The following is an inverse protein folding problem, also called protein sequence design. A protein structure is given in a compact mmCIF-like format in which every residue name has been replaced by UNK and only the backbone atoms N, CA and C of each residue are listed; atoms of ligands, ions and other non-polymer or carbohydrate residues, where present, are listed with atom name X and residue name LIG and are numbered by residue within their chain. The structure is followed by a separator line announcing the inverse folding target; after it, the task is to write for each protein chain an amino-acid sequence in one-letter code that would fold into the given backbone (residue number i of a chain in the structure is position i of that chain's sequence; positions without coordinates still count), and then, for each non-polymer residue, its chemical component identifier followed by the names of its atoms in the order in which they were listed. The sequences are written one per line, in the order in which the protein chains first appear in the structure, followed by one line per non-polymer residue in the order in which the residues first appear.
data_IF_214295969061
#
_entry.id   IF_214295969061
#
_cell.length_a   1.000
_cell.length_b   1.000
_cell.length_c   1.000
_cell.angle_alpha   90.00
_cell.angle_beta   90.00
_cell.angle_gamma   90.00
#
_symmetry.space_group_name_H-M   'P 1'
#
loop_
_entity.id
_entity.type
_entity.pdbx_description
1 polymer ?
#
# COMPACT_ATOMS: atom_id res chain seq x y z
N UNK A 1 17.34 23.38 -4.12
CA UNK A 1 16.98 22.23 -4.12
C UNK A 1 17.43 21.10 -5.25
N UNK A 2 17.87 20.28 -5.19
CA UNK A 2 18.90 19.16 -5.49
C UNK A 2 17.47 17.89 -5.86
N UNK A 3 17.36 18.16 -7.25
CA UNK A 3 16.43 17.13 -8.05
C UNK A 3 17.17 15.90 -7.55
N UNK A 4 16.72 14.75 -7.28
CA UNK A 4 16.91 13.47 -7.56
C UNK A 4 16.64 12.75 -8.95
N UNK A 5 17.82 13.27 -9.75
CA UNK A 5 18.24 12.75 -11.15
C UNK A 5 17.54 11.49 -11.63
N UNK A 6 17.64 10.64 -10.66
CA UNK A 6 16.95 8.57 -11.09
C UNK A 6 15.93 8.54 -11.20
N UNK A 7 14.93 9.32 -11.07
CA UNK A 7 13.27 9.36 -11.38
C UNK A 7 12.83 9.33 -13.20
N UNK A 8 13.29 10.32 -13.30
CA UNK A 8 13.02 10.78 -14.90
C UNK A 8 13.20 10.17 -16.20
N UNK A 9 14.26 8.93 -15.76
CA UNK A 9 14.84 8.33 -17.02
C UNK A 9 13.71 7.07 -17.36
N UNK A 10 13.33 6.67 -16.60
CA UNK A 10 12.37 5.35 -16.89
C UNK A 10 10.99 5.63 -17.39
N UNK A 11 10.49 7.07 -17.94
CA UNK A 11 9.09 7.16 -18.10
C UNK A 11 9.11 7.14 -19.89
N UNK A 12 10.65 7.54 -20.61
CA UNK A 12 10.60 7.27 -21.69
C UNK A 12 10.78 5.80 -22.62
N UNK A 13 9.96 4.49 -22.13
CA UNK A 13 9.88 3.14 -22.72
C UNK A 13 8.93 2.76 -23.04
N UNK A 14 7.39 3.67 -23.10
CA UNK A 14 6.27 3.47 -24.17
C UNK A 14 5.92 2.31 -24.18
N UNK A 15 5.75 1.25 -23.16
CA UNK A 15 5.05 -0.07 -23.43
C UNK A 15 3.66 -0.20 -22.40
N UNK A 16 2.32 0.43 -23.28
CA UNK A 16 1.25 0.25 -22.76
C UNK A 16 0.17 -0.19 -23.72
N UNK A 17 0.03 -1.35 -24.41
CA UNK A 17 -0.84 -1.73 -25.23
C UNK A 17 -1.12 -3.00 -25.25
N UNK A 18 -1.66 -3.51 -24.67
CA UNK A 18 -1.78 -5.20 -24.07
C UNK A 18 -3.76 -5.34 -23.91
N UNK A 19 -4.43 -5.74 -24.02
CA UNK A 19 -5.74 -6.37 -24.29
C UNK A 19 -5.94 -6.72 -22.71
N UNK A 20 -6.92 -6.46 -21.44
CA UNK A 20 -6.99 -7.00 -20.09
C UNK A 20 -7.90 -8.28 -20.48
N UNK A 21 -7.79 -9.19 -19.80
CA UNK A 21 -7.80 -10.40 -19.47
C UNK A 21 -9.16 -10.35 -18.43
N UNK A 22 -10.08 -10.86 -18.63
CA UNK A 22 -10.72 -10.94 -16.89
C UNK A 22 -9.92 -11.70 -15.48
N UNK A 23 -10.02 -11.27 -14.64
CA UNK A 23 -9.59 -11.68 -13.19
C UNK A 23 -9.93 -13.02 -12.99
N UNK A 24 -9.60 -13.97 -12.32
CA UNK A 24 -10.27 -15.42 -11.74
C UNK A 24 -10.45 -14.60 -10.77
N UNK A 25 -11.69 -14.88 -10.04
CA UNK A 25 -12.29 -14.77 -8.79
C UNK A 25 -11.52 -15.30 -7.63
N UNK A 26 -11.73 -14.39 -6.39
CA UNK A 26 -11.20 -14.53 -5.30
C UNK A 26 -10.76 -15.78 -4.91
N UNK A 27 -10.25 -16.93 -4.31
CA UNK A 27 -10.27 -17.89 -3.54
C UNK A 27 -10.54 -17.26 -1.49
N UNK A 28 -11.10 -17.42 -1.20
CA UNK A 28 -11.47 -16.90 0.19
C UNK A 28 -10.48 -17.52 1.03
N UNK A 29 -9.64 -16.49 1.54
CA UNK A 29 -8.23 -17.08 2.58
C UNK A 29 -8.78 -17.21 3.62
N UNK A 30 -9.73 -16.97 4.21
CA UNK A 30 -10.75 -17.50 5.40
C UNK A 30 -10.94 -18.68 5.19
N UNK A 31 -10.82 -19.64 4.17
CA UNK A 31 -10.82 -21.39 4.14
C UNK A 31 -9.93 -22.06 4.49
N UNK A 32 -8.71 -21.81 4.56
CA UNK A 32 -7.42 -22.33 4.85
C UNK A 32 -7.06 -21.90 6.34
N UNK A 33 -7.36 -21.94 7.82
CA UNK A 33 -6.68 -21.19 9.07
C UNK A 33 -5.14 -21.11 9.08
N UNK A 34 -4.53 -20.93 7.78
CA UNK A 34 -2.91 -20.21 8.54
C UNK A 34 -3.02 -18.75 8.55
N UNK A 35 -2.60 -18.38 10.06
CA UNK A 35 -1.92 -17.29 10.00
C UNK A 35 -0.58 -17.58 10.70
N UNK A 36 0.60 -17.45 9.73
CA UNK A 36 1.73 -18.09 9.28
C UNK A 36 2.09 -16.53 8.71
N UNK A 37 2.02 -15.15 8.35
CA UNK A 37 3.17 -14.67 7.44
C UNK A 37 4.57 -14.49 8.19
N UNK A 38 5.28 -15.23 7.80
CA UNK A 38 6.80 -15.69 8.02
C UNK A 38 7.53 -14.31 7.29
N UNK A 39 7.99 -13.31 8.02
CA UNK A 39 8.89 -11.84 7.59
C UNK A 39 9.74 -12.93 6.55
N UNK A 40 9.71 -12.23 5.27
CA UNK A 40 10.70 -12.29 4.48
C UNK A 40 12.02 -11.84 4.62
N UNK A 41 12.96 -12.39 4.44
CA UNK A 41 14.17 -11.88 4.88
C UNK A 41 14.85 -10.90 3.82
N UNK A 42 14.93 -9.84 3.67
CA UNK A 42 15.20 -9.32 2.81
C UNK A 42 16.71 -8.50 3.22
N UNK A 43 17.64 -8.27 1.78
CA UNK A 43 19.13 -7.87 2.12
C UNK A 43 18.95 -6.28 1.58
N UNK A 44 17.80 -5.48 1.54
CA UNK A 44 17.40 -4.58 1.24
C UNK A 44 17.23 -4.17 -0.33
N UNK A 45 17.64 -5.18 -1.16
CA UNK A 45 17.19 -5.32 -2.43
C UNK A 45 15.90 -5.23 -2.81
N UNK A 46 15.73 -5.24 -3.91
CA UNK A 46 14.54 -6.03 -4.79
C UNK A 46 14.23 -6.99 -4.14
N UNK A 47 12.61 -7.24 -3.57
CA UNK A 47 11.97 -8.45 -3.24
C UNK A 47 10.81 -8.51 -4.10
N UNK A 48 10.45 -9.96 -3.89
CA UNK A 48 9.09 -10.40 -4.31
C UNK A 48 7.76 -9.13 -3.61
N UNK A 49 7.90 -9.06 -2.53
CA UNK A 49 6.72 -8.36 -2.24
C UNK A 49 6.75 -6.52 -2.49
N UNK A 50 7.58 -6.22 -3.27
CA UNK A 50 7.85 -5.07 -4.49
C UNK A 50 7.36 -5.09 -5.73
N UNK A 51 7.05 -6.48 -6.13
CA UNK A 51 6.15 -7.17 -7.33
C UNK A 51 4.53 -6.52 -7.57
N UNK A 52 4.64 -5.59 -8.55
CA UNK A 52 2.76 -5.74 -8.69
C UNK A 52 2.43 -6.61 -9.24
N UNK A 53 1.03 -7.06 -8.69
CA UNK A 53 -0.15 -8.14 -9.24
C UNK A 53 -0.08 -8.03 -10.58
N UNK A 54 0.13 -9.37 -11.28
CA UNK A 54 -0.30 -9.35 -12.65
C UNK A 54 -1.63 -8.41 -13.50
N UNK A 55 -2.06 -7.54 -14.05
CA UNK A 55 -2.86 -6.85 -14.28
C UNK A 55 -3.43 -5.65 -13.51
N UNK A 56 -3.08 -5.25 -12.69
CA UNK A 56 -2.68 -4.24 -11.81
C UNK A 56 -2.59 -2.84 -12.72
N UNK A 57 -3.51 -2.24 -13.01
CA UNK A 57 -3.64 -0.53 -13.50
C UNK A 57 -3.72 0.65 -12.42
N UNK A 58 -4.40 0.28 -11.58
CA UNK A 58 -4.97 1.19 -10.39
C UNK A 58 -4.07 1.37 -9.25
N UNK A 59 -3.73 2.14 -7.97
CA UNK A 59 -3.18 2.20 -6.98
C UNK A 59 -4.58 1.46 -6.05
N UNK A 60 -5.55 1.58 -6.41
CA UNK A 60 -7.10 0.58 -6.31
C UNK A 60 -6.72 -1.13 -5.87
N UNK A 61 -6.20 -1.17 -7.42
CA UNK A 61 -5.91 -2.51 -7.80
C UNK A 61 -4.69 -3.51 -6.36
N UNK A 62 -3.81 -2.29 -5.63
CA UNK A 62 -2.77 -2.93 -5.22
C UNK A 62 -3.28 -2.85 -3.76
N UNK A 63 -4.18 -1.94 -3.20
CA UNK A 63 -5.01 -1.81 -2.30
C UNK A 63 -5.72 -2.89 -1.64
N UNK A 64 -6.22 -3.52 -2.65
CA UNK A 64 -7.64 -4.74 -2.52
C UNK A 64 -6.57 -6.16 -2.71
N UNK A 65 -5.63 -6.06 -3.33
CA UNK A 65 -4.47 -7.17 -3.49
C UNK A 65 -3.62 -7.01 -2.16
N UNK A 66 -3.24 -6.39 -1.32
CA UNK A 66 -2.39 -6.17 -0.06
C UNK A 66 -3.61 -6.04 0.82
N UNK A 67 -5.11 -6.18 0.70
CA UNK A 67 -6.14 -6.09 1.44
C UNK A 67 -5.94 -4.70 2.92
N UNK A 68 -5.20 -3.57 2.18
CA UNK A 68 -5.21 -2.15 2.96
C UNK A 68 -6.37 -2.34 3.45
N UNK A 69 -6.28 -1.57 4.93
CA UNK A 69 -7.73 -0.79 5.70
C UNK A 69 -7.57 0.50 4.84
N UNK A 70 -8.87 0.96 4.98
CA UNK A 70 -9.39 2.43 4.95
C UNK A 70 -8.45 3.17 4.84
N UNK A 71 -7.55 2.85 6.52
CA UNK A 71 -7.00 4.14 6.69
C UNK A 71 -5.28 4.09 5.89
N UNK A 72 -5.20 3.04 5.94
CA UNK A 72 -3.51 2.43 5.15
C UNK A 72 -3.90 3.11 3.91
N UNK A 73 -4.92 2.18 2.61
CA UNK A 73 -5.26 3.10 1.62
C UNK A 73 -5.33 4.36 1.31
N UNK A 74 -5.74 4.99 2.23
CA UNK A 74 -5.78 6.36 1.74
C UNK A 74 -4.10 7.26 2.18
N UNK A 75 -3.96 7.01 3.05
CA UNK A 75 -1.99 7.24 3.46
C UNK A 75 -1.49 6.32 1.92
N UNK A 76 -1.79 5.72 1.58
CA UNK A 76 -1.34 5.26 0.30
C UNK A 76 -1.18 6.04 -0.95
N UNK A 77 -2.87 6.03 -1.51
CA UNK A 77 -3.65 7.26 -1.99
C UNK A 77 -2.68 8.69 -2.42
N UNK A 78 -2.10 9.27 -0.61
CA UNK A 78 -1.73 10.43 -0.49
C UNK A 78 -0.01 10.53 -0.62
N UNK A 79 0.79 9.64 -0.27
CA UNK A 79 1.86 9.36 -0.76
C UNK A 79 1.86 9.24 -2.01
N UNK A 80 1.14 8.20 -2.72
CA UNK A 80 1.63 8.53 -4.35
C UNK A 80 0.96 9.60 -5.14
N UNK A 81 0.25 10.12 -4.99
CA UNK A 81 0.07 11.52 -5.38
C UNK A 81 0.77 13.01 -4.90
N UNK A 82 1.37 12.74 -4.52
CA UNK A 82 1.99 13.45 -3.47
C UNK A 82 1.99 15.37 -4.03
N UNK A 83 1.16 15.94 -4.06
CA UNK A 83 1.20 17.27 -4.36
C UNK A 83 0.97 17.50 -5.90
N UNK A 84 0.17 16.75 -6.63
CA UNK A 84 -0.19 16.16 -7.80
C UNK A 84 -2.28 16.85 -7.84
N UNK A 85 -2.59 16.75 -7.09
CA UNK A 85 -4.09 16.88 -6.96
C UNK A 85 -3.88 18.52 -7.09
N UNK A 86 -4.84 19.24 -7.72
CA UNK A 86 -5.05 20.37 -8.15
C UNK A 86 -5.74 21.25 -6.70
N UNK A 87 -6.48 20.73 -6.08
CA UNK A 87 -6.52 21.15 -4.90
C UNK A 87 -6.35 21.25 -3.52
N UNK A 88 -5.16 20.08 -3.69
CA UNK A 88 -4.80 19.51 -2.29
C UNK A 88 -2.78 19.77 -2.82
N UNK A 89 -2.63 20.95 -1.42
CA UNK A 89 -1.30 21.19 -1.34
C UNK A 89 -0.52 19.83 -0.88
N UNK A 90 1.11 19.96 -0.89
CA UNK A 90 1.92 18.57 -0.34
C UNK A 90 1.64 18.69 1.04
N UNK A 91 1.23 19.86 2.01
CA UNK A 91 0.71 20.41 3.23
C UNK A 91 -0.47 19.66 3.84
N UNK A 92 -1.40 19.57 2.74
CA UNK A 92 -2.66 18.62 2.55
C UNK A 92 -2.29 17.28 2.68
N UNK A 93 -1.18 17.00 1.61
CA UNK A 93 -1.33 15.74 1.77
C UNK A 93 -0.45 15.09 3.15
N UNK A 94 0.23 15.97 3.72
CA UNK A 94 1.28 15.23 4.85
C UNK A 94 0.11 15.58 5.42
N UNK A 95 -0.58 16.69 6.03
CA UNK A 95 -2.10 16.15 7.52
C UNK A 95 -2.80 15.00 6.97
N UNK A 96 -3.06 14.74 5.76
CA UNK A 96 -3.89 13.40 5.43
C UNK A 96 -3.28 12.10 5.81
N UNK A 97 -2.01 12.26 5.54
CA UNK A 97 -1.22 10.59 5.91
C UNK A 97 -0.99 11.10 7.63
N UNK A 98 -0.99 12.20 8.18
CA UNK A 98 -0.53 12.02 9.82
C UNK A 98 -1.98 11.68 10.22
N UNK A 99 -2.75 12.68 10.00
CA UNK A 99 -4.42 11.96 10.48
C UNK A 99 -4.29 10.11 10.28
N UNK A 100 -4.69 9.63 9.04
CA UNK A 100 -4.85 8.43 9.22
C UNK A 100 -3.92 7.85 10.20
N UNK A 101 -2.55 8.11 9.92
CA UNK A 101 -1.17 7.13 10.84
C UNK A 101 -2.00 7.28 12.32
N UNK A 102 -2.24 8.29 12.59
CA UNK A 102 -2.55 8.61 14.20
C UNK A 102 -3.86 7.65 14.34
N UNK A 103 -4.42 7.24 13.34
CA UNK A 103 -5.48 6.81 13.88
C UNK A 103 -5.35 5.10 13.85
N UNK A 104 -4.67 4.58 12.48
CA UNK A 104 -4.08 3.37 12.92
C UNK A 104 -3.46 3.26 14.00
N UNK A 105 -2.33 3.85 14.26
CA UNK A 105 -1.55 3.75 15.49
C UNK A 105 -2.55 3.66 17.20
N UNK A 106 -3.57 4.11 17.21
CA UNK A 106 -4.57 4.01 17.79
C UNK A 106 -5.43 2.67 18.18
N UNK A 107 -5.86 2.44 16.76
CA UNK A 107 -6.53 0.82 16.38
C UNK A 107 -5.28 -0.60 17.14
N UNK A 108 -4.22 -0.41 16.46
CA UNK A 108 -2.86 -1.24 16.87
C UNK A 108 -2.80 -1.10 18.84
N UNK A 109 -2.96 0.00 19.11
CA UNK A 109 -2.41 0.88 20.74
C UNK A 109 -3.51 -0.60 21.36
N UNK A 110 -5.00 0.08 21.17
CA UNK A 110 -6.01 -0.57 21.84
C UNK A 110 -5.86 -2.18 21.71
N UNK A 111 -5.31 -2.81 20.41
CA UNK A 111 -5.61 -4.58 20.00
C UNK A 111 -4.34 -5.01 20.89
N UNK A 112 -2.83 -4.01 21.21
CA UNK A 112 -2.19 -4.23 22.54
C UNK A 112 -2.49 -4.72 23.46
N UNK A 113 -3.14 -3.32 24.01
CA UNK A 113 -3.88 -3.44 25.28
C UNK A 113 -4.93 -4.53 25.66
N UNK A 114 -5.60 -4.58 24.31
CA UNK A 114 -6.41 -5.83 24.90
C UNK A 114 -6.23 -7.26 24.56
N UNK A 115 -4.90 -7.72 23.93
CA UNK A 115 -4.20 -8.98 23.95
C UNK A 115 -3.61 -8.75 25.67
N UNK A 116 -2.88 -7.89 26.14
CA UNK A 116 -2.38 -7.65 27.56
C UNK A 116 -3.48 -8.54 28.38
N UNK A 117 -4.45 -8.16 28.34
CA UNK A 117 -5.52 -8.32 29.69
C UNK A 117 -6.36 -9.72 29.91
N UNK A 118 -5.95 -10.42 28.62
CA UNK A 118 -6.96 -11.57 28.47
C UNK A 118 -5.71 -12.27 28.92
N UNK A 119 -4.39 -12.41 28.79
CA UNK A 119 -3.31 -13.24 29.34
C UNK A 119 -3.22 -12.72 30.68
N UNK A 120 -3.70 -11.88 31.20
CA UNK A 120 -3.15 -11.91 32.43
C UNK A 120 -4.60 -12.65 33.67
#
# INVERSE_FOLDING_TARGET
MVPDARIDREIARGELDKPKVPMPKPLHLTALGMRSCSAIKSDGGSTSYYELPEGASELNDLIEHKRMSFALGNIFKACYRFGEKDAASRLYDLNKIIFFAERLKAIEQRAKNRTAIITT
#
